data_IF_530931352514
#
_entry.id   IF_530931352514
#
_cell.length_a   1.000
_cell.length_b   1.000
_cell.length_c   1.000
_cell.angle_alpha   90.00
_cell.angle_beta   90.00
_cell.angle_gamma   90.00
#
_symmetry.space_group_name_H-M   'P 1'
#
loop_
_entity.id
_entity.type
_entity.pdbx_description
1 polymer ?
#
# COMPACT_ATOMS: atom_id res chain seq x y z
N UNK A 1 45.80 -9.41 43.86
CA UNK A 1 46.58 -9.32 42.52
C UNK A 1 45.54 -10.38 41.91
N UNK A 2 45.13 -9.74 40.90
CA UNK A 2 43.70 -9.55 40.22
C UNK A 2 44.37 -11.09 39.54
N UNK A 3 42.89 -11.96 39.12
CA UNK A 3 43.22 -12.85 38.26
C UNK A 3 41.49 -12.36 37.39
N UNK A 4 41.96 -11.47 36.54
CA UNK A 4 40.74 -11.36 35.50
C UNK A 4 40.59 -12.39 34.71
N UNK A 5 40.40 -13.87 35.02
CA UNK A 5 38.97 -14.29 33.81
C UNK A 5 38.04 -14.32 33.46
N UNK A 6 38.32 -13.26 32.43
CA UNK A 6 37.04 -12.83 31.53
C UNK A 6 35.87 -14.42 31.60
N UNK A 7 35.28 -14.27 32.45
CA UNK A 7 34.05 -15.19 32.13
C UNK A 7 33.04 -14.96 30.93
N UNK A 8 33.70 -15.71 29.82
CA UNK A 8 32.83 -15.53 28.50
C UNK A 8 30.95 -16.20 29.14
N UNK A 9 30.12 -14.65 29.13
CA UNK A 9 28.62 -14.77 29.55
C UNK A 9 28.34 -16.43 28.20
N UNK A 10 27.42 -16.79 28.47
CA UNK A 10 26.80 -17.95 27.80
C UNK A 10 26.12 -17.03 26.72
N UNK A 11 25.57 -15.80 26.95
CA UNK A 11 24.84 -15.26 25.86
C UNK A 11 25.75 -14.77 25.05
N UNK A 12 27.07 -14.21 25.29
CA UNK A 12 28.38 -13.99 24.37
C UNK A 12 28.39 -14.93 22.98
N UNK A 13 28.19 -15.74 23.82
CA UNK A 13 28.30 -17.77 22.33
C UNK A 13 27.37 -18.07 21.81
N UNK A 14 26.06 -17.80 22.35
CA UNK A 14 24.70 -17.81 21.73
C UNK A 14 24.62 -16.46 20.68
N UNK A 15 25.06 -15.43 20.60
CA UNK A 15 25.07 -14.42 19.79
C UNK A 15 25.88 -14.49 18.30
N UNK A 16 26.64 -15.60 18.83
CA UNK A 16 27.65 -16.07 17.51
C UNK A 16 26.91 -17.31 16.86
N UNK A 17 26.53 -18.06 17.27
CA UNK A 17 25.39 -18.84 16.46
C UNK A 17 24.52 -18.58 15.14
N UNK A 18 24.71 -19.14 14.33
CA UNK A 18 23.58 -18.67 12.91
C UNK A 18 23.40 -20.25 12.48
N UNK A 19 22.08 -19.89 11.99
CA UNK A 19 21.15 -20.30 10.91
C UNK A 19 21.38 -20.19 9.81
N UNK A 20 22.28 -21.18 8.90
CA UNK A 20 22.82 -21.38 7.74
C UNK A 20 22.34 -22.59 7.16
N UNK A 21 21.82 -22.20 5.86
CA UNK A 21 21.22 -23.96 5.01
C UNK A 21 20.70 -24.94 6.24
N UNK A 22 19.29 -24.13 6.85
CA UNK A 22 18.44 -24.90 8.36
C UNK A 22 19.44 -25.10 9.50
N UNK A 23 21.22 -25.27 9.59
CA UNK A 23 21.62 -25.71 10.21
C UNK A 23 22.18 -24.83 11.02
N UNK A 24 22.45 -25.01 13.01
CA UNK A 24 22.95 -23.86 13.71
C UNK A 24 24.70 -24.23 13.63
N UNK A 25 25.21 -22.90 13.33
CA UNK A 25 26.60 -22.76 12.57
C UNK A 25 27.47 -21.55 13.81
N UNK A 26 28.53 -22.00 13.87
CA UNK A 26 29.18 -20.88 14.39
C UNK A 26 30.41 -20.64 13.23
N UNK A 27 31.04 -19.72 13.06
CA UNK A 27 31.92 -18.84 12.14
C UNK A 27 33.13 -19.42 12.44
N UNK A 28 33.99 -19.52 11.42
CA UNK A 28 35.41 -19.48 11.90
C UNK A 28 36.50 -18.62 12.43
N UNK A 29 35.63 -17.19 12.32
CA UNK A 29 36.26 -16.05 12.29
C UNK A 29 35.98 -15.95 14.29
N UNK A 30 34.66 -16.61 14.49
CA UNK A 30 34.09 -16.19 16.17
C UNK A 30 35.01 -17.67 16.78
N UNK A 31 34.92 -18.53 16.45
CA UNK A 31 35.19 -19.71 17.10
C UNK A 31 37.04 -19.52 17.56
N UNK A 32 38.00 -18.48 16.35
CA UNK A 32 38.97 -18.39 16.53
C UNK A 32 39.50 -17.12 17.79
N UNK A 33 38.22 -16.65 17.64
CA UNK A 33 38.49 -15.31 18.90
C UNK A 33 37.31 -16.15 19.97
N UNK A 34 37.08 -16.97 20.27
CA UNK A 34 36.41 -17.80 21.31
C UNK A 34 37.70 -18.27 21.79
N UNK A 35 38.91 -19.07 20.90
CA UNK A 35 39.50 -19.99 20.98
C UNK A 35 41.03 -19.03 21.64
N UNK A 36 40.71 -17.72 21.53
CA UNK A 36 41.96 -16.81 21.62
C UNK A 36 43.06 -17.35 20.88
N UNK A 37 42.45 -17.75 19.35
CA UNK A 37 43.70 -17.98 18.59
C UNK A 37 43.55 -17.27 17.29
N UNK A 38 44.09 -16.73 16.09
CA UNK A 38 43.78 -16.41 14.76
C UNK A 38 43.60 -17.28 13.99
N UNK A 39 42.17 -17.40 12.94
CA UNK A 39 41.81 -17.96 12.29
C UNK A 39 42.04 -18.93 11.51
N UNK A 40 43.58 -17.59 11.11
CA UNK A 40 44.43 -18.39 10.21
C UNK A 40 44.78 -19.50 10.71
N UNK A 41 45.37 -19.44 11.80
CA UNK A 41 45.83 -20.92 12.95
C UNK A 41 44.84 -21.97 12.60
N UNK A 42 43.65 -21.45 13.17
CA UNK A 42 42.37 -22.62 13.39
C UNK A 42 41.95 -23.21 12.37
N UNK A 43 42.10 -22.50 11.17
CA UNK A 43 41.80 -23.11 9.48
C UNK A 43 42.80 -24.38 9.35
N UNK A 44 44.55 -23.54 9.82
CA UNK A 44 45.61 -24.69 9.86
C UNK A 44 45.41 -25.59 10.39
N UNK A 45 45.26 -26.06 11.66
CA UNK A 45 44.88 -26.73 12.49
C UNK A 45 43.73 -27.81 12.26
N UNK A 46 42.45 -27.62 11.28
CA UNK A 46 41.72 -28.27 10.82
C UNK A 46 42.26 -29.16 9.77
N UNK A 47 43.12 -27.81 8.46
CA UNK A 47 43.02 -29.01 7.32
C UNK A 47 44.15 -29.87 7.33
N UNK A 48 44.99 -29.74 8.64
CA UNK A 48 45.77 -30.74 9.22
C UNK A 48 45.13 -32.26 9.65
N UNK A 49 43.98 -31.91 9.71
CA UNK A 49 42.97 -33.17 10.20
C UNK A 49 41.73 -32.86 10.00
N UNK A 50 41.92 -32.93 8.58
CA UNK A 50 40.72 -32.81 7.56
C UNK A 50 39.28 -34.07 7.58
N UNK A 51 39.98 -35.23 7.87
CA UNK A 51 39.79 -36.51 7.71
C UNK A 51 38.56 -36.27 9.18
N UNK A 52 38.42 -35.80 10.06
CA UNK A 52 37.72 -35.36 11.33
C UNK A 52 36.72 -34.38 11.08
N UNK A 53 36.65 -34.08 9.76
CA UNK A 53 35.65 -32.68 9.66
C UNK A 53 35.00 -33.00 7.96
N UNK A 54 34.24 -34.02 8.03
CA UNK A 54 33.48 -34.45 6.48
C UNK A 54 32.23 -33.67 6.84
N UNK A 55 31.91 -32.91 5.50
CA UNK A 55 30.80 -32.22 5.26
C UNK A 55 29.64 -31.49 5.61
N UNK A 56 29.44 -32.33 6.67
CA UNK A 56 28.06 -32.46 7.65
C UNK A 56 28.31 -31.71 9.03
N UNK A 57 30.19 -31.62 9.20
CA UNK A 57 30.75 -31.23 10.09
C UNK A 57 31.28 -29.62 10.09
N UNK A 58 31.86 -29.55 8.90
CA UNK A 58 32.16 -27.81 8.52
C UNK A 58 31.86 -28.39 6.58
N UNK A 59 32.05 -27.04 6.30
CA UNK A 59 31.64 -26.74 4.93
C UNK A 59 31.74 -25.03 4.70
N UNK A 60 32.13 -24.69 3.80
CA UNK A 60 32.45 -23.41 3.25
C UNK A 60 30.98 -22.45 2.69
N UNK A 61 31.01 -21.95 3.20
CA UNK A 61 29.70 -20.65 2.87
C UNK A 61 30.44 -20.33 1.17
N UNK A 62 28.88 -19.87 0.20
CA UNK A 62 29.45 -18.96 -1.31
C UNK A 62 29.40 -17.84 -0.94
N UNK A 63 29.66 -17.27 -1.55
CA UNK A 63 29.82 -15.86 -1.61
C UNK A 63 28.46 -14.63 -1.69
N UNK A 64 27.00 -15.59 -2.23
CA UNK A 64 25.83 -14.80 -1.75
C UNK A 64 25.45 -15.25 -0.14
N UNK A 65 25.59 -16.33 0.04
CA UNK A 65 25.95 -16.51 1.41
C UNK A 65 26.71 -15.79 2.71
N UNK A 66 27.71 -15.21 2.27
CA UNK A 66 28.80 -14.35 2.71
C UNK A 66 27.94 -13.21 2.44
N UNK A 67 27.38 -12.55 1.41
CA UNK A 67 26.98 -11.06 1.36
C UNK A 67 25.86 -10.83 2.52
N UNK A 68 24.72 -12.20 2.10
CA UNK A 68 23.75 -11.69 2.97
C UNK A 68 23.94 -11.78 4.35
N UNK A 69 25.00 -12.74 4.76
CA UNK A 69 25.52 -12.65 6.31
C UNK A 69 26.05 -11.44 7.06
N UNK A 70 26.26 -10.60 5.99
CA UNK A 70 27.25 -9.29 6.38
C UNK A 70 26.17 -8.03 6.21
N UNK A 71 24.67 -8.24 5.92
CA UNK A 71 23.73 -6.81 5.77
C UNK A 71 23.36 -7.31 6.95
N UNK A 72 22.51 -8.15 7.62
CA UNK A 72 22.14 -8.63 8.47
C UNK A 72 23.13 -8.38 9.99
N UNK A 73 24.45 -8.80 9.93
CA UNK A 73 24.63 -9.23 11.70
C UNK A 73 26.43 -8.81 11.95
N UNK A 74 26.79 -8.97 10.67
CA UNK A 74 28.39 -8.31 10.84
C UNK A 74 28.71 -7.12 10.10
N UNK A 75 29.17 -6.21 10.11
CA UNK A 75 29.48 -5.04 9.77
C UNK A 75 30.79 -5.58 8.63
N UNK A 76 30.61 -4.58 7.63
CA UNK A 76 31.65 -4.81 6.21
C UNK A 76 33.05 -5.34 6.32
N UNK A 77 33.23 -5.97 6.92
CA UNK A 77 34.85 -6.69 7.46
C UNK A 77 34.92 -8.13 6.57
N UNK A 78 34.04 -9.06 6.44
CA UNK A 78 33.53 -10.14 6.06
C UNK A 78 33.42 -10.30 4.72
N UNK A 79 33.06 -9.17 3.93
CA UNK A 79 32.01 -9.08 3.07
C UNK A 79 33.61 -9.07 1.87
N UNK A 80 34.79 -9.06 1.90
CA UNK A 80 36.08 -9.21 1.12
C UNK A 80 36.46 -10.34 1.94
N UNK A 81 36.12 -11.34 2.37
CA UNK A 81 36.65 -12.71 2.60
C UNK A 81 36.46 -13.73 1.53
N UNK A 82 37.79 -14.47 1.30
CA UNK A 82 37.72 -14.95 0.18
C UNK A 82 36.94 -16.66 0.29
N UNK A 83 37.27 -16.76 1.68
CA UNK A 83 37.05 -18.23 2.34
C UNK A 83 36.03 -18.17 3.85
N UNK A 84 35.37 -18.55 4.05
CA UNK A 84 34.45 -18.62 5.70
C UNK A 84 33.93 -19.91 5.84
N UNK A 85 34.57 -20.12 6.43
CA UNK A 85 34.32 -22.00 6.69
C UNK A 85 33.24 -21.61 8.38
N UNK A 86 32.38 -22.77 7.94
CA UNK A 86 31.33 -22.75 9.31
C UNK A 86 31.59 -24.07 9.65
N UNK A 87 31.22 -23.98 10.98
CA UNK A 87 30.99 -25.58 12.02
C UNK A 87 29.65 -25.56 12.24
N UNK A 88 29.16 -26.84 12.68
CA UNK A 88 28.08 -27.42 13.40
C UNK A 88 28.61 -27.60 14.76
N UNK A 89 27.50 -28.02 15.59
CA UNK A 89 27.86 -28.83 17.46
C UNK A 89 28.82 -29.70 17.02
N UNK A 90 28.92 -30.72 16.14
CA UNK A 90 29.76 -31.77 15.58
C UNK A 90 31.33 -31.36 15.41
N UNK A 91 30.84 -30.02 14.34
CA UNK A 91 32.44 -29.55 13.85
C UNK A 91 33.29 -28.99 15.18
N UNK A 92 32.54 -28.21 16.11
CA UNK A 92 33.43 -27.67 16.96
C UNK A 92 33.28 -28.27 18.22
N UNK A 93 32.64 -29.75 18.39
CA UNK A 93 33.31 -31.17 19.38
C UNK A 93 34.22 -31.90 18.90
N UNK A 94 34.69 -31.53 17.48
CA UNK A 94 35.83 -32.05 17.07
C UNK A 94 37.19 -31.14 17.32
N UNK A 95 36.74 -29.70 17.18
CA UNK A 95 37.98 -28.80 17.57
C UNK A 95 38.34 -28.93 18.55
N UNK A 96 37.87 -29.65 19.98
CA UNK A 96 38.37 -30.46 21.16
C UNK A 96 39.80 -31.28 21.14
N UNK A 97 39.29 -32.51 19.89
CA UNK A 97 40.79 -33.22 19.77
C UNK A 97 41.85 -32.67 18.72
N UNK A 98 41.92 -30.95 18.37
CA UNK A 98 42.52 -30.28 17.23
C UNK A 98 43.47 -29.36 17.91
N UNK A 99 42.39 -28.81 19.10
CA UNK A 99 43.10 -27.76 20.45
C UNK A 99 43.39 -27.69 21.17
N UNK A 100 44.64 -28.38 21.50
CA UNK A 100 44.83 -29.25 22.89
C UNK A 100 44.84 -27.94 24.22
N UNK A 101 44.59 -26.98 24.12
CA UNK A 101 44.50 -26.07 25.87
C UNK A 101 43.81 -26.32 26.87
N UNK A 102 44.35 -25.99 27.53
CA UNK A 102 43.06 -26.24 28.89
C UNK A 102 41.81 -25.09 28.33
N UNK A 103 42.17 -23.68 27.83
CA UNK A 103 41.19 -22.58 27.77
C UNK A 103 40.73 -23.31 26.30
N UNK A 104 40.98 -23.64 25.25
CA UNK A 104 40.35 -24.10 24.27
C UNK A 104 39.14 -25.55 24.96
N UNK A 105 39.31 -26.29 25.82
CA UNK A 105 38.78 -27.69 26.39
C UNK A 105 37.54 -26.66 27.05
N UNK A 106 38.03 -25.39 28.02
CA UNK A 106 36.83 -24.85 28.75
C UNK A 106 35.55 -24.46 27.43
N UNK A 107 36.69 -23.74 26.29
CA UNK A 107 35.34 -22.87 25.79
C UNK A 107 34.48 -23.91 25.12
N UNK A 108 35.40 -25.05 24.49
CA UNK A 108 34.41 -26.21 24.21
C UNK A 108 33.33 -26.10 24.68
N UNK A 109 33.60 -26.81 25.99
CA UNK A 109 32.21 -27.13 26.90
C UNK A 109 31.37 -25.98 27.13
N UNK A 110 31.59 -24.80 27.34
CA UNK A 110 30.57 -23.82 27.17
C UNK A 110 29.83 -23.65 25.88
N UNK A 111 30.94 -23.78 24.40
CA UNK A 111 30.11 -23.56 23.15
C UNK A 111 28.90 -24.64 22.90
N UNK A 112 29.40 -26.04 23.63
CA UNK A 112 28.32 -27.34 23.36
C UNK A 112 26.92 -26.71 24.43
N UNK A 113 27.41 -26.40 25.13
CA UNK A 113 26.18 -25.79 26.46
C UNK A 113 25.20 -24.99 25.47
N UNK A 114 25.74 -23.89 24.94
CA UNK A 114 24.98 -22.97 24.36
C UNK A 114 24.46 -23.62 23.40
N UNK A 115 24.73 -24.96 22.65
CA UNK A 115 24.09 -25.32 21.04
C UNK A 115 22.97 -26.22 22.04
N UNK A 116 23.27 -27.03 22.64
CA UNK A 116 22.15 -27.77 23.30
C UNK A 116 21.08 -26.43 23.93
N UNK A 117 21.60 -25.31 24.72
CA UNK A 117 20.50 -24.56 25.43
C UNK A 117 19.89 -23.90 24.05
N UNK A 118 20.16 -23.92 22.82
CA UNK A 118 19.26 -23.43 21.70
C UNK A 118 18.47 -24.29 21.21
N UNK A 119 18.91 -25.86 21.41
CA UNK A 119 18.09 -26.89 20.71
C UNK A 119 17.04 -26.95 21.64
N UNK A 120 16.94 -26.85 23.05
CA UNK A 120 16.14 -27.06 24.50
C UNK A 120 15.12 -25.56 23.98
N UNK A 121 15.74 -24.71 23.84
CA UNK A 121 15.13 -23.17 23.64
C UNK A 121 14.19 -23.62 22.24
N UNK A 122 14.51 -24.20 21.14
CA UNK A 122 13.83 -24.10 19.60
C UNK A 122 12.59 -24.65 20.11
N UNK A 123 13.02 -26.04 20.67
CA UNK A 123 11.95 -27.07 20.96
C UNK A 123 10.75 -26.80 21.99
N UNK A 124 11.24 -25.82 22.77
CA UNK A 124 10.57 -25.72 23.95
C UNK A 124 9.04 -24.82 23.57
N UNK A 125 9.17 -23.59 22.61
CA UNK A 125 9.11 -22.99 22.39
C UNK A 125 8.10 -22.95 20.88
N UNK A 126 7.91 -24.34 20.12
CA UNK A 126 7.04 -24.55 19.25
C UNK A 126 5.76 -23.98 19.23
N UNK A 127 5.10 -23.71 20.78
CA UNK A 127 4.10 -23.22 20.70
C UNK A 127 4.03 -21.42 20.16
N UNK A 128 4.85 -20.66 20.37
CA UNK A 128 5.23 -19.44 20.40
C UNK A 128 5.03 -19.45 18.69
N UNK A 129 5.91 -20.99 17.60
CA UNK A 129 5.56 -20.38 15.96
C UNK A 129 4.24 -20.65 15.73
N UNK A 130 3.17 -21.18 16.47
CA UNK A 130 1.86 -22.02 16.46
C UNK A 130 1.55 -20.34 16.39
N UNK A 131 1.46 -20.00 17.48
CA UNK A 131 0.78 -18.19 18.47
C UNK A 131 1.06 -17.59 16.63
N UNK A 132 2.50 -17.16 16.13
CA UNK A 132 2.81 -16.74 15.34
C UNK A 132 2.02 -16.76 14.14
N UNK A 133 1.75 -17.87 13.50
CA UNK A 133 0.91 -18.33 12.33
C UNK A 133 -0.55 -18.08 12.50
N UNK A 134 -1.09 -18.13 13.79
CA UNK A 134 -2.33 -17.62 13.68
C UNK A 134 -2.67 -16.43 13.95
N UNK A 135 -1.77 -15.33 14.17
CA UNK A 135 -1.63 -13.99 13.71
C UNK A 135 -1.37 -13.92 12.54
N UNK A 136 -0.13 -14.37 11.70
CA UNK A 136 -0.16 -14.11 10.33
C UNK A 136 -1.83 -14.54 9.71
N UNK A 137 -2.36 -15.63 9.89
CA UNK A 137 -4.02 -15.59 9.44
C UNK A 137 -5.14 -14.63 9.95
N UNK A 138 -5.09 -13.91 11.07
CA UNK A 138 -5.59 -13.20 11.45
C UNK A 138 -5.54 -12.14 10.67
N UNK A 139 -4.67 -11.53 10.32
CA UNK A 139 -4.17 -10.35 9.47
C UNK A 139 -4.43 -10.47 8.44
N UNK A 140 -4.13 -11.27 7.37
CA UNK A 140 -4.67 -11.96 6.04
C UNK A 140 -6.17 -11.59 5.76
N UNK A 141 -6.69 -12.12 6.92
CA UNK A 141 -8.33 -12.40 7.02
C UNK A 141 -9.06 -10.79 7.37
N UNK A 142 -8.09 -9.55 8.72
CA UNK A 142 -8.53 -8.24 8.35
C UNK A 142 -8.36 -7.82 6.77
N UNK A 143 -7.20 -7.52 6.32
CA UNK A 143 -6.83 -7.14 5.12
C UNK A 143 -8.04 -6.93 4.36
N UNK A 144 -7.92 -8.64 3.82
CA UNK A 144 -9.54 -8.99 2.82
C UNK A 144 -10.79 -8.19 3.62
N UNK A 145 -11.20 -7.92 4.60
CA UNK A 145 -12.38 -7.27 5.43
C UNK A 145 -11.78 -5.71 5.26
N UNK A 146 -10.43 -5.40 5.04
CA UNK A 146 -10.55 -3.92 4.88
C UNK A 146 -10.33 -4.03 3.56
N UNK A 147 -10.25 -4.37 2.51
CA UNK A 147 -10.84 -4.14 1.21
C UNK A 147 -12.13 -4.37 0.60
N UNK A 148 -12.54 -5.02 1.27
CA UNK A 148 -14.28 -5.04 1.26
C UNK A 148 -14.54 -3.70 2.33
N UNK A 149 -14.66 -3.16 3.42
CA UNK A 149 -15.14 -2.12 3.84
C UNK A 149 -14.65 -0.67 2.90
N UNK A 150 -13.49 -0.73 1.94
CA UNK A 150 -12.80 0.11 1.41
C UNK A 150 -13.81 0.40 -0.05
N UNK A 151 -13.89 -1.01 -0.42
CA UNK A 151 -15.14 -1.24 -1.78
C UNK A 151 -16.39 -0.33 -1.04
N UNK A 152 -17.25 -0.84 -0.16
CA UNK A 152 -18.07 -0.26 0.35
C UNK A 152 -18.36 1.46 0.82
N UNK A 153 -17.30 2.12 1.06
CA UNK A 153 -16.99 3.05 0.92
C UNK A 153 -16.62 3.79 -0.23
N UNK A 154 -15.73 3.79 -1.42
CA UNK A 154 -15.94 4.07 -2.54
C UNK A 154 -17.06 4.28 -3.14
N UNK A 155 -17.55 2.65 -3.21
CA UNK A 155 -19.34 3.17 -3.64
C UNK A 155 -20.21 4.00 -2.93
N UNK A 156 -19.87 4.29 -1.65
CA UNK A 156 -20.82 5.58 -1.67
C UNK A 156 -19.67 6.89 -2.09
N UNK A 157 -18.59 6.93 -2.51
CA UNK A 157 -17.99 8.25 -3.50
C UNK A 157 -18.10 7.91 -5.08
N UNK A 158 -19.09 6.84 -5.41
CA UNK A 158 -19.10 6.84 -6.59
C UNK A 158 -20.38 7.82 -7.00
N UNK A 159 -20.09 8.85 -6.94
CA UNK A 159 -21.24 9.56 -7.85
C UNK A 159 -22.50 8.87 -8.13
N UNK A 160 -23.63 9.12 -7.00
CA UNK A 160 -24.63 8.33 -7.52
C UNK A 160 -25.24 8.48 -8.82
N UNK A 161 -25.46 7.09 -10.14
CA UNK A 161 -26.29 6.99 -11.00
C UNK A 161 -27.14 7.51 -10.87
N UNK A 162 -27.90 7.26 -10.07
CA UNK A 162 -29.68 7.79 -9.98
C UNK A 162 -30.03 7.77 -7.81
N UNK A 163 -30.51 8.99 -7.99
CA UNK A 163 -30.85 9.41 -6.82
C UNK A 163 -32.32 9.94 -6.27
N UNK A 164 -32.96 10.09 -5.71
CA UNK A 164 -33.96 11.29 -5.18
C UNK A 164 -33.13 12.14 -4.19
N UNK A 165 -33.66 13.32 -4.26
CA UNK A 165 -33.50 14.44 -3.09
C UNK A 165 -34.68 14.40 -2.26
N UNK A 166 -35.03 14.60 -0.98
CA UNK A 166 -36.39 14.74 -0.45
C UNK A 166 -36.45 16.43 -0.09
N UNK A 167 -37.54 16.40 -0.17
CA UNK A 167 -38.15 18.30 0.69
C UNK A 167 -37.52 18.79 1.35
N UNK A 168 -36.71 19.85 1.35
CA UNK A 168 -36.13 20.74 1.69
C UNK A 168 -34.14 20.47 1.98
N UNK A 169 -34.22 19.54 0.97
CA UNK A 169 -32.62 18.91 1.19
C UNK A 169 -32.10 20.20 -0.29
N UNK A 170 -32.30 21.48 0.24
CA UNK A 170 -31.85 22.43 -1.19
C UNK A 170 -30.24 23.02 -1.08
N UNK A 171 -29.72 22.76 -0.05
CA UNK A 171 -27.92 22.95 0.22
C UNK A 171 -27.20 21.66 -0.51
N UNK A 172 -28.03 20.67 -0.34
CA UNK A 172 -27.33 19.40 -0.65
C UNK A 172 -27.85 19.30 -2.30
N UNK A 173 -28.65 18.94 -3.23
CA UNK A 173 -29.17 19.58 -4.47
C UNK A 173 -28.46 20.17 -5.25
N UNK A 174 -27.73 21.17 -4.62
CA UNK A 174 -27.57 22.60 -4.96
C UNK A 174 -26.00 22.14 -4.92
N UNK A 175 -25.61 21.66 -4.04
CA UNK A 175 -23.93 21.44 -3.79
C UNK A 175 -23.71 20.12 -4.70
N UNK A 176 -24.83 19.33 -5.01
CA UNK A 176 -24.45 18.00 -5.88
C UNK A 176 -24.20 18.37 -7.69
N UNK A 177 -25.33 19.28 -7.87
CA UNK A 177 -25.23 19.89 -8.69
C UNK A 177 -24.29 21.33 -9.25
N UNK A 178 -23.51 21.78 -8.44
CA UNK A 178 -22.04 22.39 -8.12
C UNK A 178 -21.00 21.65 -8.46
N UNK A 179 -21.04 20.31 -7.68
CA UNK A 179 -20.44 19.15 -7.96
C UNK A 179 -19.75 18.93 -9.63
N UNK A 180 -21.02 18.42 -9.77
CA UNK A 180 -21.47 18.14 -11.09
C UNK A 180 -20.66 19.41 -12.46
N UNK A 181 -20.96 20.60 -12.24
CA UNK A 181 -20.54 21.52 -13.34
C UNK A 181 -19.07 21.96 -12.46
N UNK A 182 -18.33 21.37 -11.61
CA UNK A 182 -17.14 21.68 -11.56
C UNK A 182 -16.39 20.95 -12.34
N UNK A 183 -16.32 19.76 -12.70
CA UNK A 183 -16.04 18.04 -13.20
C UNK A 183 -15.66 18.61 -14.77
N UNK A 184 -16.62 19.65 -15.27
CA UNK A 184 -16.56 19.94 -16.54
C UNK A 184 -14.88 20.59 -17.13
N UNK A 185 -14.59 20.04 -18.27
CA UNK A 185 -13.77 20.47 -18.95
C UNK A 185 -13.52 21.03 -20.03
N UNK A 186 -14.50 20.91 -21.06
CA UNK A 186 -14.80 21.22 -21.99
C UNK A 186 -16.15 21.70 -22.52
N UNK A 187 -16.85 21.58 -22.17
CA UNK A 187 -18.83 22.44 -22.94
C UNK A 187 -19.88 21.88 -21.47
N UNK A 188 -20.54 22.50 -21.16
CA UNK A 188 -21.78 22.35 -20.29
C UNK A 188 -22.72 22.53 -21.27
N UNK A 189 -24.06 21.65 -21.34
CA UNK A 189 -24.98 22.18 -21.99
C UNK A 189 -26.15 21.86 -21.56
N UNK A 190 -26.82 23.01 -20.88
CA UNK A 190 -28.21 22.84 -19.92
C UNK A 190 -29.96 23.01 -20.94
N UNK A 191 -30.65 21.95 -20.55
CA UNK A 191 -32.08 21.83 -20.73
C UNK A 191 -32.69 22.06 -20.15
N UNK A 192 -33.63 23.09 -19.42
CA UNK A 192 -34.14 23.66 -18.55
C UNK A 192 -35.14 24.77 -19.02
N UNK A 193 -36.46 24.50 -18.69
CA UNK A 193 -37.69 25.09 -19.13
C UNK A 193 -37.92 26.62 -18.37
N UNK A 194 -37.05 26.41 -17.39
CA UNK A 194 -37.40 27.46 -16.28
C UNK A 194 -36.39 27.72 -15.78
N UNK A 195 -35.39 29.16 -15.72
CA UNK A 195 -33.96 29.45 -15.43
C UNK A 195 -34.00 30.65 -14.68
N UNK A 196 -33.14 31.14 -14.03
CA UNK A 196 -33.19 32.43 -13.37
C UNK A 196 -32.11 32.66 -12.98
N UNK A 197 -31.99 33.82 -12.46
CA UNK A 197 -30.14 34.52 -11.92
C UNK A 197 -29.40 33.48 -10.74
N UNK A 198 -30.44 32.14 -10.68
CA UNK A 198 -29.26 31.53 -9.68
C UNK A 198 -28.90 30.32 -10.15
N UNK A 199 -29.58 30.01 -11.10
CA UNK A 199 -28.76 29.29 -12.26
C UNK A 199 -27.94 29.67 -12.94
N UNK A 200 -27.89 31.12 -13.81
CA UNK A 200 -26.67 31.21 -14.07
C UNK A 200 -25.62 31.70 -12.60
N UNK A 201 -25.91 31.96 -11.58
CA UNK A 201 -24.85 32.13 -10.80
C UNK A 201 -24.18 30.59 -10.02
N UNK A 202 -25.30 29.40 -10.39
CA UNK A 202 -24.30 27.98 -10.89
C UNK A 202 -23.48 27.78 -11.75
N UNK A 203 -23.66 28.40 -12.74
CA UNK A 203 -22.56 27.98 -13.79
C UNK A 203 -21.58 28.91 -13.83
N UNK A 204 -21.57 30.08 -12.69
CA UNK A 204 -19.95 30.71 -12.03
C UNK A 204 -18.91 29.87 -11.69
N UNK A 205 -19.36 28.53 -10.89
CA UNK A 205 -18.48 28.27 -10.20
C UNK A 205 -17.75 26.76 -11.63
N UNK A 206 -18.29 26.78 -12.58
CA UNK A 206 -17.34 26.22 -13.64
C UNK A 206 -16.01 26.66 -13.77
N UNK A 207 -14.78 26.06 -14.72
CA UNK A 207 -13.45 26.30 -14.80
C UNK A 207 -13.77 27.69 -16.50
N UNK A 208 -12.94 28.57 -16.36
CA UNK A 208 -12.40 29.27 -17.32
C UNK A 208 -13.19 29.38 -18.47
N UNK A 209 -12.51 28.37 -18.95
CA UNK A 209 -12.15 27.73 -20.51
C UNK A 209 -13.65 26.87 -20.75
N UNK A 210 -14.54 26.55 -20.02
CA UNK A 210 -15.85 25.84 -20.30
C UNK A 210 -16.89 26.40 -21.18
N UNK A 211 -17.15 25.94 -22.72
CA UNK A 211 -18.31 26.69 -22.79
C UNK A 211 -19.62 26.06 -22.00
N UNK A 212 -20.22 26.96 -22.00
CA UNK A 212 -21.54 27.06 -21.49
C UNK A 212 -23.08 27.29 -22.35
N UNK A 213 -23.86 26.48 -22.85
CA UNK A 213 -25.09 26.41 -23.41
C UNK A 213 -26.37 25.85 -22.72
N UNK A 214 -27.12 27.00 -22.46
CA UNK A 214 -28.46 26.92 -21.71
C UNK A 214 -29.51 27.12 -22.85
N UNK A 215 -30.50 26.15 -22.80
CA UNK A 215 -32.01 25.94 -23.85
C UNK A 215 -32.50 26.12 -23.06
N UNK A 216 -33.62 27.00 -22.56
CA UNK A 216 -35.07 27.26 -22.28
C UNK A 216 -35.86 27.56 -23.21
N UNK A 217 -37.23 27.52 -23.23
CA UNK A 217 -38.64 27.66 -23.38
C UNK A 217 -38.99 29.22 -24.09
N UNK A 218 -38.43 29.89 -23.51
CA UNK A 218 -38.74 31.69 -23.38
C UNK A 218 -37.75 32.26 -22.95
N UNK A 219 -37.20 33.50 -23.77
CA UNK A 219 -36.28 33.98 -23.80
C UNK A 219 -36.63 35.29 -22.71
N UNK A 220 -37.20 35.50 -21.84
CA UNK A 220 -37.48 36.61 -21.15
C UNK A 220 -36.96 37.99 -20.91
N UNK A 221 -37.84 38.94 -21.14
CA UNK A 221 -36.84 40.37 -21.05
C UNK A 221 -35.81 40.54 -19.80
N UNK A 222 -36.20 40.42 -18.95
CA UNK A 222 -35.69 39.91 -17.30
C UNK A 222 -33.92 39.18 -17.82
N UNK A 223 -34.25 38.15 -18.10
CA UNK A 223 -33.19 37.14 -18.08
C UNK A 223 -32.24 37.61 -19.16
N UNK A 224 -32.67 38.41 -20.54
CA UNK A 224 -31.85 38.96 -21.41
C UNK A 224 -30.42 39.96 -20.76
N UNK A 225 -31.70 40.53 -19.68
CA UNK A 225 -30.96 41.96 -18.71
C UNK A 225 -29.69 41.08 -17.93
N UNK A 226 -30.33 40.33 -17.28
CA UNK A 226 -29.66 39.62 -16.04
C UNK A 226 -28.44 38.90 -16.66
N UNK A 227 -28.52 38.06 -17.85
CA UNK A 227 -27.63 37.56 -18.98
C UNK A 227 -26.18 38.77 -19.56
N UNK A 228 -27.11 39.33 -19.61
CA UNK A 228 -25.97 40.92 -20.25
C UNK A 228 -25.08 40.88 -19.29
N UNK A 229 -25.53 41.66 -17.58
CA UNK A 229 -25.15 41.80 -16.92
C UNK A 229 -23.94 40.77 -15.97
N UNK A 230 -24.79 39.46 -15.88
CA UNK A 230 -23.97 38.31 -15.90
C UNK A 230 -22.77 37.97 -16.73
N UNK A 231 -22.55 38.22 -18.15
CA UNK A 231 -21.62 37.94 -19.35
C UNK A 231 -20.40 39.35 -18.92
N UNK A 232 -21.05 40.50 -18.87
CA UNK A 232 -20.06 41.66 -18.37
C UNK A 232 -19.28 41.61 -17.02
N UNK A 233 -19.10 40.23 -16.00
CA UNK A 233 -18.31 39.88 -15.13
C UNK A 233 -18.22 38.61 -14.42
N UNK A 234 -18.46 37.74 -15.53
CA UNK A 234 -18.38 36.17 -15.66
C UNK A 234 -18.05 35.48 -17.05
N UNK A 235 -16.94 34.18 -16.78
CA UNK A 235 -17.16 34.09 -17.59
C UNK A 235 -18.21 33.59 -18.95
N UNK A 236 -18.45 34.19 -19.62
CA UNK A 236 -20.05 34.26 -21.05
C UNK A 236 -20.80 32.92 -21.27
N UNK A 237 -22.20 33.10 -21.04
CA UNK A 237 -22.89 31.90 -21.38
C UNK A 237 -23.88 32.13 -22.18
N UNK A 238 -24.13 31.32 -23.08
CA UNK A 238 -25.09 31.53 -24.42
C UNK A 238 -26.58 30.85 -23.84
N UNK A 239 -27.55 31.66 -24.02
CA UNK A 239 -28.96 31.09 -23.68
C UNK A 239 -29.94 31.49 -25.19
N UNK A 240 -30.16 29.91 -25.74
CA UNK A 240 -31.14 29.76 -26.42
C UNK A 240 -32.17 29.14 -26.22
N UNK A 241 -33.47 29.87 -27.00
CA UNK A 241 -35.15 29.52 -27.46
C UNK A 241 -35.10 27.40 -27.30
N UNK A 242 -35.87 27.01 -26.77
CA UNK A 242 -35.94 25.53 -27.49
C UNK A 242 -37.25 25.17 -26.65
N UNK A 243 -38.00 25.11 -27.43
CA UNK A 243 -39.36 24.63 -27.13
C UNK A 243 -40.24 23.17 -27.20
N UNK A 244 -39.04 22.07 -27.73
CA UNK A 244 -39.56 21.43 -27.68
C UNK A 244 -39.42 20.13 -26.76
N UNK A 245 -38.43 20.28 -25.86
CA UNK A 245 -38.23 19.66 -24.65
C UNK A 245 -38.93 19.74 -23.89
N UNK A 246 -39.34 18.97 -22.82
CA UNK A 246 -40.24 19.48 -21.37
C UNK A 246 -39.32 19.20 -20.17
N UNK A 247 -38.58 17.69 -21.04
CA UNK A 247 -37.52 17.63 -19.66
C UNK A 247 -36.36 18.17 -19.48
N UNK A 248 -35.77 17.75 -18.85
CA UNK A 248 -34.54 18.62 -17.95
C UNK A 248 -32.94 18.20 -18.08
N UNK A 249 -32.04 18.38 -19.03
CA UNK A 249 -30.98 17.17 -19.05
C UNK A 249 -29.95 18.55 -18.33
N UNK A 250 -28.52 18.09 -17.93
CA UNK A 250 -27.17 18.86 -18.12
C UNK A 250 -26.33 17.84 -18.76
N UNK A 251 -25.48 18.26 -19.63
CA UNK A 251 -25.03 17.31 -20.58
C UNK A 251 -22.99 17.97 -20.11
N UNK A 252 -22.38 17.05 -20.22
CA UNK A 252 -21.14 17.21 -19.54
C UNK A 252 -20.17 16.95 -20.78
N UNK A 253 -19.34 17.69 -21.39
CA UNK A 253 -18.11 17.33 -22.07
C UNK A 253 -18.77 16.41 -23.47
N UNK A 254 -19.75 16.37 -23.65
CA UNK A 254 -20.26 15.52 -24.84
C UNK A 254 -20.38 13.72 -24.49
N UNK A 255 -20.45 13.98 -22.92
CA UNK A 255 -19.96 12.58 -22.50
C UNK A 255 -20.91 11.63 -21.56
N UNK A 256 -21.26 12.78 -20.51
CA UNK A 256 -22.11 12.62 -19.75
C UNK A 256 -23.86 13.02 -19.58
N UNK A 257 -24.64 12.53 -19.35
CA UNK A 257 -25.94 13.05 -19.36
C UNK A 257 -26.43 13.31 -17.91
N UNK A 258 -26.78 14.28 -17.66
CA UNK A 258 -27.69 14.09 -16.04
C UNK A 258 -29.21 14.57 -16.43
N UNK A 259 -30.40 13.69 -16.29
CA UNK A 259 -31.55 14.19 -16.11
C UNK A 259 -32.08 14.38 -14.68
N UNK A 260 -32.75 15.55 -14.65
CA UNK A 260 -33.25 16.05 -13.76
C UNK A 260 -34.84 16.24 -13.52
N UNK A 261 -35.64 15.57 -12.53
CA UNK A 261 -37.40 15.68 -12.37
C UNK A 261 -37.48 16.86 -11.87
N UNK A 262 -36.73 18.41 -11.98
CA UNK A 262 -36.95 19.26 -11.01
C UNK A 262 -36.29 20.39 -12.15
N UNK A 263 -36.74 21.69 -12.10
CA UNK A 263 -35.94 22.19 -12.48
C UNK A 263 -34.72 23.04 -12.08
N UNK A 264 -33.20 23.61 -12.07
CA UNK A 264 -32.35 23.96 -11.48
C UNK A 264 -32.54 24.76 -10.56
N UNK A 265 -33.90 25.65 -11.02
CA UNK A 265 -33.96 26.95 -10.09
C UNK A 265 -34.26 26.25 -8.86
N UNK A 266 -34.90 25.11 -8.72
CA UNK A 266 -36.02 24.84 -7.38
C UNK A 266 -35.84 23.31 -6.96
N UNK A 267 -34.36 23.23 -7.09
CA UNK A 267 -33.30 21.98 -6.42
C UNK A 267 -33.76 21.83 -4.87
N UNK A 268 -34.31 21.20 -4.54
CA UNK A 268 -34.52 20.41 -3.39
C UNK A 268 -35.72 21.64 -2.47
N UNK A 269 -36.47 22.02 -3.11
CA UNK A 269 -37.75 22.77 -3.01
C UNK A 269 -38.72 21.78 -3.08
N UNK A 270 -39.17 20.96 -3.22
CA UNK A 270 -39.64 19.28 -3.63
C UNK A 270 -39.01 18.36 -3.60
N UNK A 271 -39.58 17.29 -3.46
CA UNK A 271 -38.50 15.74 -3.55
C UNK A 271 -38.33 15.24 -5.05
N UNK A 272 -37.54 14.95 -5.81
CA UNK A 272 -36.99 14.89 -7.16
C UNK A 272 -36.35 14.19 -7.39
N UNK A 273 -36.40 13.23 -8.45
CA UNK A 273 -35.33 12.31 -8.91
C UNK A 273 -33.90 12.80 -10.09
N UNK A 274 -33.39 12.41 -10.02
CA UNK A 274 -32.38 12.70 -11.01
C UNK A 274 -31.67 11.21 -11.36
N UNK A 275 -31.00 11.28 -12.75
CA UNK A 275 -30.14 10.01 -13.22
C UNK A 275 -29.45 10.68 -14.00
N UNK A 276 -28.30 9.73 -14.18
CA UNK A 276 -27.14 9.96 -15.18
C UNK A 276 -27.08 8.83 -16.15
N UNK A 277 -27.21 9.46 -17.12
CA UNK A 277 -26.60 8.18 -18.40
C UNK A 277 -25.43 8.44 -18.98
N UNK A 278 -24.62 7.69 -19.57
CA UNK A 278 -24.01 7.72 -20.78
C UNK A 278 -24.37 8.56 -21.99
N UNK A 279 -23.95 8.96 -22.78
CA UNK A 279 -24.17 9.10 -24.52
C UNK A 279 -24.52 8.62 -24.48
N UNK A 280 -23.52 7.56 -25.06
CA UNK A 280 -24.05 6.23 -25.99
C UNK A 280 -25.41 5.92 -25.90
N UNK A 281 -26.08 5.90 -24.54
CA UNK A 281 -27.54 5.23 -24.28
C UNK A 281 -28.14 6.58 -25.08
N UNK A 282 -28.14 7.76 -25.18
CA UNK A 282 -29.02 8.75 -26.31
C UNK A 282 -28.23 8.07 -27.66
N UNK A 283 -27.45 8.02 -27.95
CA UNK A 283 -27.05 7.70 -29.67
C UNK A 283 -28.60 6.22 -29.69
N UNK A 284 -28.71 6.10 -28.52
CA UNK A 284 -29.57 4.38 -29.09
C UNK A 284 -31.02 5.26 -29.42
N UNK A 285 -31.28 6.17 -28.76
CA UNK A 285 -32.56 6.61 -28.80
C UNK A 285 -33.21 7.61 -30.48
N UNK A 286 -31.92 8.16 -30.84
CA UNK A 286 -31.78 8.65 -32.05
C UNK A 286 -31.67 7.23 -33.38
N UNK A 287 -31.76 5.96 -32.92
CA UNK A 287 -31.93 4.79 -33.47
C UNK A 287 -33.27 4.11 -33.68
N UNK A 288 -34.15 4.76 -32.62
CA UNK A 288 -35.35 4.69 -32.60
C UNK A 288 -36.60 5.62 -33.29
N UNK A 289 -36.03 6.76 -33.84
CA UNK A 289 -37.44 7.18 -35.49
C UNK A 289 -38.13 8.63 -34.74
N UNK A 290 -37.29 9.18 -34.97
CA UNK A 290 -37.62 10.86 -35.01
C UNK A 290 -36.91 11.92 -35.71
N UNK A 291 -37.41 11.71 -37.09
CA UNK A 291 -36.74 12.77 -38.06
C UNK A 291 -37.91 13.69 -38.45
#
# INVERSE_FOLDING_TARGET
MEENQLVLSTESIKSKIYTIRDIQVMLDKDLAELYSVETRTLNQAVRRNIERFPEDFMFSLTREEIRNLSQFVIGSKIKHAPNVFVFTEQGVAMLSGVLKSDTATRINIQIMRAFVSMRKFISSNTWIVHRLESVEEKQIEYDKKFELVFDAIQSKYIKPEKGIFFDGQIFDAYKFVSDIIRTADKSLVLIDNYIDDSVLTLFSKRNKNVRVTIFTKDVSKQLSLDLAKYNSQYPSVEVKEFKQSHDRFLIIDDKEVYHFGASLKDLGKKWFAFSKFDKEAFNLLDKLGLK
#
